data_IF_492154322301
#
_entry.id   IF_492154322301
#
_cell.length_a   1.000
_cell.length_b   1.000
_cell.length_c   1.000
_cell.angle_alpha   90.00
_cell.angle_beta   90.00
_cell.angle_gamma   90.00
#
_symmetry.space_group_name_H-M   'P 1'
#
loop_
_entity.id
_entity.type
_entity.pdbx_description
1 polymer ?
#
# COMPACT_ATOMS: atom_id res chain seq x y z
N UNK A 1 -10.09 44.69 29.58
CA UNK A 1 -10.06 43.69 28.82
C UNK A 1 -8.81 42.67 28.75
N UNK A 2 -9.09 41.42 29.15
CA UNK A 2 -8.10 39.97 29.30
C UNK A 2 -7.27 39.72 28.34
N UNK A 3 -6.66 39.64 28.21
CA UNK A 3 -4.85 38.81 27.14
C UNK A 3 -5.81 37.27 26.94
N UNK A 4 -5.63 36.77 26.22
CA UNK A 4 -6.11 35.45 25.83
C UNK A 4 -5.26 34.87 24.31
N UNK A 5 -6.05 33.94 24.55
CA UNK A 5 -5.28 33.07 23.15
C UNK A 5 -6.00 32.34 22.13
N UNK A 6 -6.35 32.96 21.28
CA UNK A 6 -7.30 32.57 20.44
C UNK A 6 -6.36 31.81 19.11
N UNK A 7 -7.20 30.33 19.03
CA UNK A 7 -6.46 29.23 17.74
C UNK A 7 -7.19 28.72 17.56
N UNK A 8 -7.03 28.76 16.07
CA UNK A 8 -8.23 28.72 14.86
C UNK A 8 -7.05 27.20 14.36
N UNK A 9 -7.95 26.25 13.71
CA UNK A 9 -7.78 24.68 13.43
C UNK A 9 -6.90 25.29 11.79
N UNK A 10 -6.40 24.33 11.25
CA UNK A 10 -6.14 24.47 10.08
C UNK A 10 -7.17 24.63 8.79
N UNK A 11 -8.57 24.41 9.20
CA UNK A 11 -9.26 23.69 8.02
C UNK A 11 -10.10 25.09 8.01
N UNK A 12 -9.47 25.98 8.86
CA UNK A 12 -10.52 27.22 9.19
C UNK A 12 -9.51 29.07 8.74
N UNK A 13 -7.90 28.00 8.78
CA UNK A 13 -7.00 29.05 8.32
C UNK A 13 -6.69 28.65 7.05
N UNK A 14 -7.18 28.47 6.17
CA UNK A 14 -6.83 27.83 4.40
C UNK A 14 -5.69 26.78 4.36
N UNK A 15 -5.28 26.15 5.28
CA UNK A 15 -4.57 24.81 4.96
C UNK A 15 -3.61 25.82 5.76
N UNK A 16 -2.64 26.84 6.20
CA UNK A 16 -1.67 27.08 6.79
C UNK A 16 -1.48 26.74 7.77
N UNK A 17 -1.93 25.59 8.31
CA UNK A 17 -1.53 24.80 10.09
C UNK A 17 -2.34 25.44 10.79
N UNK A 18 -2.40 25.38 12.01
CA UNK A 18 -2.63 25.48 13.21
C UNK A 18 -2.80 27.31 13.32
N UNK A 19 -3.17 27.98 13.64
CA UNK A 19 -2.90 29.76 14.06
C UNK A 19 -3.18 30.16 15.35
N UNK A 20 -2.17 30.35 15.95
CA UNK A 20 -2.57 31.03 17.24
C UNK A 20 -2.67 32.53 17.61
N UNK A 21 -3.54 33.46 18.04
CA UNK A 21 -3.51 34.54 17.75
C UNK A 21 -3.37 35.18 19.37
N UNK A 22 -2.58 35.93 19.91
CA UNK A 22 -2.84 37.05 20.77
C UNK A 22 -3.90 38.02 20.44
N UNK A 23 -4.84 37.83 21.79
CA UNK A 23 -5.67 38.98 21.35
C UNK A 23 -6.51 39.72 23.12
N UNK A 24 -6.59 40.88 22.95
CA UNK A 24 -7.11 41.68 24.20
C UNK A 24 -8.66 42.29 23.90
N UNK A 25 -9.16 41.51 24.70
CA UNK A 25 -10.66 40.97 24.71
C UNK A 25 -11.30 41.30 26.36
N UNK A 26 -13.11 41.46 26.32
CA UNK A 26 -13.10 41.38 27.51
C UNK A 26 -14.36 39.72 27.65
N UNK A 27 -14.83 40.25 26.53
CA UNK A 27 -16.02 38.77 26.47
C UNK A 27 -15.84 37.80 24.75
N UNK A 28 -16.38 36.76 25.05
CA UNK A 28 -16.01 35.60 23.89
C UNK A 28 -16.45 36.42 22.24
N UNK A 29 -18.27 37.48 22.74
CA UNK A 29 -18.32 38.10 21.34
C UNK A 29 -17.12 38.94 21.06
N UNK A 30 -16.52 39.74 21.72
CA UNK A 30 -15.66 40.54 21.50
C UNK A 30 -14.36 40.01 20.77
N UNK A 31 -13.96 38.83 21.35
CA UNK A 31 -12.60 37.56 20.46
C UNK A 31 -13.08 37.35 19.25
N UNK A 32 -14.59 37.08 18.61
CA UNK A 32 -15.21 36.82 17.83
C UNK A 32 -14.79 37.45 16.55
N UNK A 33 -15.26 39.12 16.70
CA UNK A 33 -15.16 40.21 16.20
C UNK A 33 -13.87 40.49 15.90
N UNK A 34 -13.14 40.76 17.32
CA UNK A 34 -11.52 40.67 16.52
C UNK A 34 -10.66 39.76 16.20
N UNK A 35 -10.56 38.70 16.44
CA UNK A 35 -10.55 37.57 15.13
C UNK A 35 -10.37 37.38 13.72
N UNK A 36 -12.16 38.25 13.84
CA UNK A 36 -12.30 38.02 12.29
C UNK A 36 -11.89 39.51 11.36
N UNK A 37 -11.47 40.40 12.27
CA UNK A 37 -10.64 41.67 11.67
C UNK A 37 -9.12 41.36 11.43
N UNK A 38 -8.39 40.18 12.11
CA UNK A 38 -7.35 39.99 11.82
C UNK A 38 -7.12 38.86 10.95
N UNK A 39 -8.33 37.95 10.48
CA UNK A 39 -8.58 36.69 10.02
C UNK A 39 -8.68 36.98 8.18
N UNK A 40 -9.69 38.13 8.01
CA UNK A 40 -10.44 38.64 7.43
C UNK A 40 -11.40 38.13 6.78
N UNK A 41 -12.29 38.54 5.72
CA UNK A 41 -13.77 38.55 5.26
C UNK A 41 -13.97 36.82 4.94
N UNK A 42 -12.69 36.03 4.52
CA UNK A 42 -13.13 34.53 4.66
C UNK A 42 -13.61 33.98 5.93
N UNK A 43 -12.76 34.23 6.60
CA UNK A 43 -12.83 33.96 7.86
C UNK A 43 -13.66 34.11 8.50
N UNK A 44 -14.34 34.80 8.50
CA UNK A 44 -15.71 35.80 8.81
C UNK A 44 -16.74 34.54 7.99
N UNK A 45 -16.65 34.59 7.04
CA UNK A 45 -17.61 33.99 6.22
C UNK A 45 -18.19 32.47 6.51
N UNK A 46 -16.85 31.74 6.56
CA UNK A 46 -16.83 30.45 7.21
C UNK A 46 -17.08 30.07 8.55
N UNK A 47 -17.04 31.04 9.63
CA UNK A 47 -17.37 31.03 11.05
C UNK A 47 -18.72 31.90 11.51
N UNK A 48 -18.62 32.88 11.20
CA UNK A 48 -19.96 33.34 11.24
C UNK A 48 -21.33 33.59 10.45
N UNK A 49 -22.31 33.84 11.18
CA UNK A 49 -23.65 34.09 10.60
C UNK A 49 -23.50 35.64 9.89
N UNK A 50 -24.51 35.86 9.19
CA UNK A 50 -24.84 37.23 8.82
C UNK A 50 -25.25 38.49 10.04
N UNK A 51 -25.62 38.01 11.05
CA UNK A 51 -25.70 38.37 12.40
C UNK A 51 -24.56 38.82 13.17
N UNK A 52 -23.03 37.81 12.71
CA UNK A 52 -22.17 38.37 13.34
C UNK A 52 -21.93 37.37 14.51
N UNK A 53 -23.29 36.50 14.60
CA UNK A 53 -22.79 35.11 16.21
C UNK A 53 -21.83 34.14 15.05
N UNK A 54 -21.53 33.19 16.18
CA UNK A 54 -20.79 31.97 15.25
C UNK A 54 -21.51 30.75 15.17
N UNK A 55 -21.04 30.24 13.64
CA UNK A 55 -22.08 29.44 12.96
C UNK A 55 -22.39 28.08 13.88
N UNK A 56 -24.06 27.65 13.78
CA UNK A 56 -24.12 26.64 14.78
C UNK A 56 -23.31 25.50 14.99
N UNK A 57 -22.63 25.04 13.47
CA UNK A 57 -21.45 24.45 13.03
C UNK A 57 -20.05 24.40 13.59
N UNK A 58 -19.95 25.79 14.43
CA UNK A 58 -18.68 25.92 15.41
C UNK A 58 -18.65 26.16 16.54
N UNK A 59 -17.80 24.44 17.26
CA UNK A 59 -18.13 24.47 18.59
C UNK A 59 -17.20 25.61 19.16
N UNK A 60 -17.00 25.58 20.33
CA UNK A 60 -15.98 26.51 21.07
C UNK A 60 -15.68 26.40 22.25
N UNK A 61 -14.14 25.66 22.29
CA UNK A 61 -13.76 25.79 23.98
C UNK A 61 -13.13 27.00 24.44
N UNK A 62 -12.86 27.23 25.54
CA UNK A 62 -12.77 27.69 26.68
C UNK A 62 -11.71 27.23 27.53
N UNK A 63 -10.03 27.25 27.35
CA UNK A 63 -9.75 26.02 28.67
C UNK A 63 -9.78 24.56 28.83
N UNK A 64 -9.79 24.35 27.54
CA UNK A 64 -10.52 22.97 26.84
C UNK A 64 -12.02 22.59 26.92
N UNK A 65 -12.81 23.42 27.54
CA UNK A 65 -14.07 23.32 28.31
C UNK A 65 -15.24 23.77 27.30
N UNK A 66 -16.58 22.80 26.78
CA UNK A 66 -16.97 23.75 25.74
C UNK A 66 -17.42 24.62 26.28
N UNK A 67 -17.97 25.81 25.57
CA UNK A 67 -18.52 27.49 25.84
C UNK A 67 -19.74 26.92 26.16
N UNK A 68 -20.74 26.09 25.40
CA UNK A 68 -22.06 25.86 25.49
C UNK A 68 -22.56 25.67 26.69
N UNK A 69 -21.59 25.14 27.55
CA UNK A 69 -22.12 24.92 29.26
C UNK A 69 -21.71 26.19 30.25
N UNK A 70 -21.48 27.12 29.47
CA UNK A 70 -21.05 28.47 29.86
C UNK A 70 -22.66 29.79 29.54
N UNK A 71 -22.01 30.98 30.13
CA UNK A 71 -22.80 32.20 29.56
C UNK A 71 -23.19 32.71 28.21
N UNK A 72 -22.35 31.53 27.27
CA UNK A 72 -22.59 31.23 25.87
C UNK A 72 -21.78 32.75 25.04
N UNK A 73 -21.94 33.79 24.35
CA UNK A 73 -21.12 34.60 23.68
C UNK A 73 -21.13 35.83 24.55
N UNK A 74 -21.60 35.79 25.92
CA UNK A 74 -21.57 36.67 27.33
C UNK A 74 -20.63 36.01 27.81
N UNK A 75 -20.13 35.21 27.48
CA UNK A 75 -18.99 34.86 28.71
C UNK A 75 -17.81 35.80 28.98
N UNK A 76 -17.67 36.19 29.84
CA UNK A 76 -16.28 37.11 30.55
C UNK A 76 -15.30 36.34 30.45
N UNK A 77 -14.15 36.84 29.91
CA UNK A 77 -12.66 35.99 29.46
C UNK A 77 -11.75 36.83 30.81
N UNK A 78 -11.00 35.84 30.97
CA UNK A 78 -10.36 36.09 31.80
C UNK A 78 -8.65 35.98 31.18
N UNK A 79 -7.39 37.02 32.03
CA UNK A 79 -6.14 37.00 31.47
C UNK A 79 -5.44 35.07 31.43
N UNK A 80 -4.71 35.01 30.28
CA UNK A 80 -4.39 33.54 29.97
C UNK A 80 -5.51 32.37 29.70
N UNK A 81 -6.54 33.20 29.35
CA UNK A 81 -7.20 31.94 28.56
C UNK A 81 -7.30 31.77 27.30
N UNK A 82 -7.60 30.49 26.65
CA UNK A 82 -7.14 29.79 25.40
C UNK A 82 -8.44 29.15 25.28
N UNK A 83 -9.03 29.89 23.76
CA UNK A 83 -10.11 29.54 23.11
C UNK A 83 -9.57 29.08 21.85
N UNK A 84 -10.34 27.83 21.80
CA UNK A 84 -10.09 27.16 20.53
C UNK A 84 -11.77 27.04 19.73
N UNK A 85 -11.43 26.88 18.46
CA UNK A 85 -12.78 26.79 17.93
C UNK A 85 -12.76 25.55 17.16
N UNK A 86 -13.96 24.53 16.93
CA UNK A 86 -13.89 23.42 15.92
C UNK A 86 -15.23 23.58 15.13
N UNK A 87 -14.63 23.21 14.01
CA UNK A 87 -16.41 23.00 13.10
C UNK A 87 -16.97 21.82 14.02
N UNK A 88 -18.00 22.23 14.29
CA UNK A 88 -19.37 20.61 13.92
C UNK A 88 -19.37 20.19 12.89
N UNK A 89 -19.34 18.98 12.40
CA UNK A 89 -20.02 18.41 10.87
C UNK A 89 -20.74 17.11 11.41
N UNK A 90 -21.68 16.99 10.71
CA UNK A 90 -22.86 16.28 10.79
C UNK A 90 -22.04 15.12 9.83
N UNK A 91 -22.49 13.81 10.15
CA UNK A 91 -22.01 12.56 9.91
C UNK A 91 -22.11 11.89 8.25
N UNK A 92 -21.26 11.81 7.68
CA UNK A 92 -21.20 11.35 6.36
C UNK A 92 -19.34 10.56 5.94
N UNK A 93 -19.57 9.90 5.21
CA UNK A 93 -18.05 9.02 4.71
C UNK A 93 -16.80 10.17 4.33
N UNK A 94 -17.09 11.46 5.01
CA UNK A 94 -15.78 12.42 4.02
C UNK A 94 -15.41 13.18 5.26
N UNK A 95 -15.65 12.36 6.93
CA UNK A 95 -14.36 13.37 8.33
C UNK A 95 -13.96 11.99 8.88
N UNK A 96 -13.06 12.20 9.57
CA UNK A 96 -12.32 11.56 10.60
C UNK A 96 -12.96 11.73 11.87
N UNK A 97 -13.67 10.55 12.16
CA UNK A 97 -14.37 9.87 13.56
C UNK A 97 -13.09 10.42 14.22
N UNK A 98 -14.18 10.35 15.94
CA UNK A 98 -13.46 10.98 16.87
C UNK A 98 -12.44 9.39 16.80
N UNK A 99 -12.57 8.59 16.91
CA UNK A 99 -11.29 7.65 17.12
C UNK A 99 -10.54 7.66 16.64
N UNK A 100 -10.38 7.87 15.12
CA UNK A 100 -9.59 7.88 13.39
C UNK A 100 -8.85 9.24 14.34
N UNK A 101 -9.58 10.37 14.71
CA UNK A 101 -8.66 11.61 15.67
C UNK A 101 -7.90 11.49 16.39
N UNK A 102 -8.24 10.19 17.37
CA UNK A 102 -7.50 10.38 18.31
C UNK A 102 -6.36 9.38 18.05
N UNK A 103 -6.23 8.58 17.54
CA UNK A 103 -5.47 7.32 17.15
C UNK A 103 -4.57 8.13 15.80
N UNK A 104 -4.83 8.51 15.48
CA UNK A 104 -3.97 9.50 13.88
C UNK A 104 -3.93 11.24 14.39
N UNK A 105 -4.03 11.59 15.57
CA UNK A 105 -3.59 12.68 16.12
C UNK A 105 -2.28 13.31 16.12
N UNK A 106 -1.34 12.47 16.07
CA UNK A 106 0.20 12.96 15.70
C UNK A 106 0.23 13.00 14.16
N UNK A 107 -0.22 12.31 13.10
CA UNK A 107 -0.30 12.85 11.64
C UNK A 107 -0.75 13.54 11.46
N UNK A 108 -2.35 14.16 11.80
CA UNK A 108 -2.95 15.26 11.57
C UNK A 108 -2.46 16.61 12.24
N UNK A 109 -1.36 16.58 13.39
CA UNK A 109 -0.41 17.68 13.82
C UNK A 109 0.22 17.91 12.83
N UNK A 110 0.81 17.28 11.95
CA UNK A 110 1.89 17.26 10.84
C UNK A 110 2.04 18.24 9.48
N UNK A 111 2.75 19.13 9.60
CA UNK A 111 1.98 19.77 8.18
C UNK A 111 1.91 19.42 7.18
N UNK A 112 2.88 18.31 7.62
CA UNK A 112 3.32 17.51 5.75
C UNK A 112 2.25 16.42 5.55
N UNK A 113 1.13 16.08 6.66
CA UNK A 113 -0.28 15.19 6.35
C UNK A 113 -0.99 15.91 6.55
N UNK A 114 -1.25 16.76 7.73
CA UNK A 114 -2.70 17.88 8.50
C UNK A 114 -3.95 16.59 8.31
N UNK A 115 -4.89 17.25 8.70
CA UNK A 115 -6.27 17.12 9.20
C UNK A 115 -6.98 16.42 7.34
N UNK A 116 -6.23 17.44 6.40
CA UNK A 116 -6.64 16.85 4.91
C UNK A 116 -5.67 15.92 4.40
N UNK A 117 -4.89 15.73 4.92
CA UNK A 117 -3.97 14.52 4.38
C UNK A 117 -3.99 13.25 4.51
N UNK A 118 -4.75 13.12 5.60
CA UNK A 118 -5.42 12.02 6.55
C UNK A 118 -6.61 12.20 6.23
N UNK A 119 -7.49 12.38 5.99
CA UNK A 119 -8.80 12.26 5.29
C UNK A 119 -8.41 11.26 3.76
N UNK A 120 -7.39 12.36 2.90
CA UNK A 120 -7.32 11.58 1.99
C UNK A 120 -6.72 10.43 1.84
N UNK A 121 -5.54 9.91 2.74
CA UNK A 121 -5.58 9.02 3.09
C UNK A 121 -6.55 7.97 3.44
N UNK A 122 -7.47 8.48 4.53
CA UNK A 122 -8.82 7.66 4.53
C UNK A 122 -9.82 7.15 3.22
N UNK A 123 -9.37 8.20 2.52
CA UNK A 123 -10.42 7.94 1.14
C UNK A 123 -9.75 7.35 0.10
N UNK A 124 -8.40 6.64 0.36
CA UNK A 124 -7.60 6.59 -0.78
C UNK A 124 -7.82 4.62 -0.60
N UNK A 125 -7.61 4.26 -2.29
CA UNK A 125 -7.25 2.61 -2.07
C UNK A 125 -5.45 2.62 -2.94
N UNK A 126 -4.92 2.03 -1.86
CA UNK A 126 -3.35 1.54 -2.41
C UNK A 126 -3.37 -0.12 -2.99
N UNK A 127 -2.90 -0.10 -3.88
CA UNK A 127 -2.51 -1.57 -4.06
C UNK A 127 -1.19 -1.88 -3.94
N UNK A 128 -0.50 -2.74 -2.72
CA UNK A 128 0.67 -2.98 -2.41
C UNK A 128 0.87 -4.87 -3.00
N UNK A 129 1.90 -5.10 -4.51
CA UNK A 129 2.10 -5.91 -5.31
C UNK A 129 3.19 -7.05 -4.40
N UNK A 130 3.58 -7.62 -3.95
CA UNK A 130 4.02 -8.73 -3.12
C UNK A 130 4.18 -8.43 -1.48
N UNK A 131 3.77 -9.20 -0.82
CA UNK A 131 3.69 -9.08 0.63
C UNK A 131 4.99 -9.83 1.53
N UNK A 132 5.81 -10.10 1.20
CA UNK A 132 7.24 -10.57 0.85
C UNK A 132 8.10 -9.91 1.81
N UNK A 133 8.91 -9.71 2.07
CA UNK A 133 10.03 -8.99 2.65
C UNK A 133 9.72 -7.54 2.79
N UNK A 134 9.97 -6.91 1.26
CA UNK A 134 9.41 -5.73 1.49
C UNK A 134 8.22 -4.98 1.67
N UNK A 135 7.34 -5.76 0.81
CA UNK A 135 6.02 -5.94 1.24
C UNK A 135 4.91 -5.78 2.87
N UNK A 136 6.10 -6.93 3.39
CA UNK A 136 5.69 -6.57 5.05
C UNK A 136 5.61 -5.22 5.76
N UNK A 137 6.95 -4.54 5.64
CA UNK A 137 6.51 -3.20 6.21
C UNK A 137 6.07 -2.18 5.74
N UNK A 138 5.67 -2.55 4.21
CA UNK A 138 5.05 -1.10 3.31
C UNK A 138 3.65 -1.43 3.62
N UNK A 139 3.05 -2.52 4.03
CA UNK A 139 1.53 -2.69 4.37
C UNK A 139 1.45 -2.74 5.51
N UNK A 140 2.04 -3.04 6.69
CA UNK A 140 1.65 -2.60 8.05
C UNK A 140 2.13 -1.41 8.40
N UNK A 141 2.87 -0.69 7.44
CA UNK A 141 2.73 1.41 7.84
C UNK A 141 1.84 1.59 6.86
N UNK A 142 1.53 1.20 6.15
CA UNK A 142 0.05 2.13 5.14
C UNK A 142 -1.23 1.73 6.05
N UNK A 143 -1.18 0.68 6.81
CA UNK A 143 -2.77 0.30 7.85
C UNK A 143 -2.95 1.34 8.87
N UNK A 144 -1.39 1.65 9.78
CA UNK A 144 -1.20 2.21 10.50
C UNK A 144 -1.41 3.46 10.41
N UNK A 145 -1.24 3.80 9.36
CA UNK A 145 -1.20 5.48 8.26
C UNK A 145 -3.02 5.70 8.56
N UNK A 146 -3.70 4.87 8.27
CA UNK A 146 -5.21 5.08 8.25
C UNK A 146 -5.53 4.94 7.02
N UNK A 147 -4.68 4.22 5.84
CA UNK A 147 -5.38 3.94 4.11
C UNK A 147 -7.04 3.59 4.43
N UNK A 148 -8.00 3.97 3.28
CA UNK A 148 -9.05 3.78 3.40
C UNK A 148 -9.20 2.04 3.18
N UNK A 149 -8.86 1.93 1.72
CA UNK A 149 -9.02 0.80 1.41
C UNK A 149 -6.91 0.48 1.03
N UNK A 150 -6.37 -1.10 1.42
CA UNK A 150 -5.33 -1.26 1.15
C UNK A 150 -5.88 -2.94 0.41
N UNK A 151 -4.95 -2.58 -0.85
CA UNK A 151 -5.29 -4.01 -1.69
C UNK A 151 -3.95 -4.68 -1.44
N UNK A 152 -3.79 -6.10 -1.16
CA UNK A 152 -2.57 -6.64 -1.20
C UNK A 152 -2.89 -8.13 -2.25
N UNK A 153 -1.02 -8.04 -3.21
CA UNK A 153 -1.43 -9.68 -4.25
C UNK A 153 -0.17 -9.93 -3.87
N UNK A 154 -0.35 -11.50 -3.48
CA UNK A 154 0.75 -12.37 -3.44
C UNK A 154 0.58 -13.73 -4.06
N UNK A 155 1.09 -14.40 -4.32
CA UNK A 155 0.68 -15.69 -5.08
C UNK A 155 1.37 -16.76 -4.47
N UNK A 156 1.61 -16.38 -2.99
CA UNK A 156 3.05 -17.52 -2.30
C UNK A 156 2.37 -17.98 -0.82
N UNK A 157 2.80 -18.91 -0.46
CA UNK A 157 2.75 -19.62 0.99
C UNK A 157 3.67 -19.03 1.98
N UNK A 158 3.82 -18.97 3.35
CA UNK A 158 4.11 -18.56 4.63
C UNK A 158 5.24 -19.70 4.57
N UNK A 159 6.77 -19.34 4.21
CA UNK A 159 8.19 -20.53 4.52
C UNK A 159 8.40 -19.81 5.63
N UNK A 160 9.32 -20.65 6.81
CA UNK A 160 10.30 -20.67 7.79
C UNK A 160 11.22 -19.52 7.11
N UNK A 161 12.18 -19.90 6.13
CA UNK A 161 12.56 -19.46 5.47
C UNK A 161 12.65 -17.94 5.49
N UNK A 162 11.43 -17.27 5.33
CA UNK A 162 10.74 -16.57 5.29
C UNK A 162 10.79 -15.38 6.45
N UNK A 163 10.71 -15.69 7.45
CA UNK A 163 10.36 -15.18 9.18
C UNK A 163 11.34 -14.35 9.50
N UNK A 164 12.46 -14.48 9.13
CA UNK A 164 14.16 -13.84 9.91
C UNK A 164 13.63 -12.34 8.79
N UNK A 165 12.61 -11.95 7.44
CA UNK A 165 12.14 -10.82 6.90
C UNK A 165 11.44 -10.26 6.69
N UNK A 166 10.37 -10.90 6.91
CA UNK A 166 8.41 -11.10 6.93
C UNK A 166 8.21 -10.99 8.46
N UNK A 167 8.14 -10.08 8.91
CA UNK A 167 8.19 -9.89 10.41
C UNK A 167 6.43 -9.58 10.57
N UNK A 168 5.49 -9.49 9.69
CA UNK A 168 4.14 -9.56 9.99
C UNK A 168 3.84 -11.12 10.52
N UNK A 169 4.64 -12.29 10.05
CA UNK A 169 4.28 -13.36 9.76
C UNK A 169 4.76 -14.28 11.11
N UNK A 170 4.49 -15.14 11.79
CA UNK A 170 4.75 -16.02 13.04
C UNK A 170 5.11 -17.88 12.33
N UNK A 171 5.88 -18.45 13.35
CA UNK A 171 5.69 -19.78 12.59
C UNK A 171 4.57 -20.17 12.87
N UNK A 172 3.87 -20.03 13.58
CA UNK A 172 2.31 -20.87 13.21
C UNK A 172 1.50 -20.52 12.09
N UNK A 173 1.94 -19.81 11.38
CA UNK A 173 1.51 -18.92 9.80
C UNK A 173 2.44 -20.01 8.82
N UNK A 174 2.82 -20.68 8.93
CA UNK A 174 3.83 -21.72 7.83
C UNK A 174 2.94 -22.29 7.21
N UNK A 175 3.10 -22.67 5.85
CA UNK A 175 1.76 -23.58 5.05
C UNK A 175 0.68 -22.58 4.26
N UNK A 176 -0.09 -21.42 5.55
CA UNK A 176 -0.75 -20.60 4.93
C UNK A 176 -0.37 -19.43 4.45
N UNK A 177 -1.53 -19.05 2.93
CA UNK A 177 -1.27 -18.70 1.85
C UNK A 177 -1.06 -16.83 2.64
N UNK A 178 -0.21 -16.17 1.65
CA UNK A 178 0.43 -14.94 2.79
C UNK A 178 -0.56 -14.23 2.59
N UNK A 179 -1.13 -13.71 1.83
CA UNK A 179 -2.09 -12.35 1.78
C UNK A 179 -3.61 -12.53 2.47
N UNK A 180 -3.88 -13.85 2.86
CA UNK A 180 -4.72 -14.59 3.52
C UNK A 180 -4.56 -14.09 5.24
N UNK A 181 -3.75 -14.71 5.23
CA UNK A 181 -2.63 -14.24 6.95
C UNK A 181 -2.40 -12.83 7.31
N UNK A 182 -1.41 -12.30 6.18
CA UNK A 182 -1.48 -10.72 6.07
C UNK A 182 -2.94 -9.83 6.18
N UNK A 183 -4.05 -10.31 5.59
CA UNK A 183 -5.30 -9.87 5.28
C UNK A 183 -5.89 -9.63 7.53
N UNK A 184 -5.52 -10.84 7.78
CA UNK A 184 -6.14 -11.46 9.11
C UNK A 184 -4.87 -10.28 10.13
N UNK A 185 -3.80 -10.23 9.65
CA UNK A 185 -2.78 -9.36 10.64
C UNK A 185 -3.18 -7.99 10.96
N UNK A 186 -3.14 -7.58 9.83
CA UNK A 186 -3.75 -6.12 9.24
C UNK A 186 -4.60 -5.22 9.46
N UNK A 187 -5.84 -6.43 9.82
CA UNK A 187 -7.11 -6.07 10.20
C UNK A 187 -7.56 -5.77 11.61
N UNK A 188 -6.73 -6.43 12.41
CA UNK A 188 -6.24 -7.10 13.81
C UNK A 188 -5.18 -5.17 14.04
N UNK A 189 -4.16 -5.16 13.45
CA UNK A 189 -3.17 -3.58 13.41
C UNK A 189 -4.22 -2.50 13.24
N UNK A 190 -5.64 -2.70 12.07
CA UNK A 190 -6.89 -1.58 12.15
C UNK A 190 -7.57 -1.75 11.71
N UNK A 191 -8.45 -2.18 12.28
CA UNK A 191 -10.11 -2.27 12.00
C UNK A 191 -10.93 -1.73 10.92
N UNK A 192 -10.61 -0.47 10.73
CA UNK A 192 -10.47 0.65 10.43
C UNK A 192 -10.08 0.68 8.73
N UNK A 193 -9.09 0.01 8.09
CA UNK A 193 -9.01 -0.17 6.76
C UNK A 193 -9.15 -1.35 6.54
N UNK A 194 -10.40 -1.22 5.38
CA UNK A 194 -10.70 -2.29 4.28
C UNK A 194 -9.14 -2.89 3.99
N UNK A 195 -9.06 -3.98 3.75
CA UNK A 195 -8.34 -5.41 3.47
C UNK A 195 -8.69 -6.07 1.93
N UNK A 196 -8.12 -5.58 1.07
CA UNK A 196 -8.47 -6.63 -0.49
C UNK A 196 -7.66 -7.73 0.07
N UNK A 197 -7.24 -8.98 -0.39
CA UNK A 197 -6.31 -9.61 -0.36
C UNK A 197 -6.75 -10.54 -1.69
N UNK A 198 -5.86 -10.92 -2.65
CA UNK A 198 -6.00 -11.23 -3.87
C UNK A 198 -4.86 -12.24 -4.06
N UNK A 199 -5.00 -13.43 -3.75
CA UNK A 199 -3.63 -14.73 -4.50
C UNK A 199 -3.81 -14.72 -5.72
N UNK A 200 -2.94 -14.43 -6.17
CA UNK A 200 -3.03 -14.03 -7.58
C UNK A 200 -1.13 -13.68 -7.98
N UNK A 201 -0.76 -14.28 -9.04
CA UNK A 201 0.07 -13.97 -10.00
C UNK A 201 0.28 -12.50 -10.65
N UNK A 202 0.74 -12.07 -10.64
CA UNK A 202 1.01 -10.82 -11.56
C UNK A 202 1.57 -11.10 -12.58
N UNK A 203 1.33 -10.56 -13.77
CA UNK A 203 1.57 -11.25 -15.23
C UNK A 203 0.80 -10.31 -16.46
N UNK A 204 1.26 -10.49 -17.49
CA UNK A 204 0.43 -9.80 -18.77
C UNK A 204 -0.82 -9.95 -18.85
N UNK A 205 -1.63 -10.95 -18.27
CA UNK A 205 -3.19 -11.62 -18.61
C UNK A 205 -3.81 -10.88 -16.78
N UNK A 206 -2.74 -10.67 -16.18
CA UNK A 206 -3.48 -10.42 -14.89
C UNK A 206 -3.53 -9.56 -13.73
N UNK A 207 -2.18 -8.55 -14.38
CA UNK A 207 -1.64 -7.06 -13.77
C UNK A 207 -2.92 -6.00 -14.43
N UNK A 208 -3.56 -6.30 -15.01
CA UNK A 208 -4.87 -5.42 -15.38
C UNK A 208 -6.11 -5.15 -14.35
N UNK A 209 -6.47 -6.44 -14.24
CA UNK A 209 -7.25 -6.34 -12.79
C UNK A 209 -6.54 -6.09 -11.54
N UNK A 210 -5.59 -6.41 -11.73
CA UNK A 210 -4.75 -5.94 -10.19
C UNK A 210 -4.88 -4.89 -9.89
N UNK A 211 -4.84 -4.07 -10.66
CA UNK A 211 -4.53 -2.36 -10.11
C UNK A 211 -5.89 -1.80 -10.58
N UNK A 212 -7.03 -2.39 -11.01
CA UNK A 212 -7.80 -1.49 -11.79
C UNK A 212 -8.89 -1.07 -10.62
N UNK A 213 -9.05 0.59 -10.19
CA UNK A 213 -9.90 1.34 -9.57
C UNK A 213 -9.25 1.51 -8.51
N UNK A 214 -7.25 1.46 -8.12
CA UNK A 214 -6.59 2.28 -7.66
C UNK A 214 -6.78 3.73 -7.63
N UNK A 215 -5.85 4.12 -6.33
CA UNK A 215 -5.38 5.39 -6.64
C UNK A 215 -3.73 5.60 -6.82
N UNK A 216 -3.06 4.48 -6.34
CA UNK A 216 -1.78 3.97 -5.87
C UNK A 216 -1.41 2.25 -6.44
N UNK A 217 -0.47 2.38 -6.81
CA UNK A 217 0.05 1.07 -6.63
C UNK A 217 2.04 1.22 -6.01
N UNK A 218 1.96 0.28 -5.16
CA UNK A 218 3.34 -0.04 -4.80
C UNK A 218 3.62 -1.54 -5.10
N UNK A 219 4.98 -1.29 -5.83
CA UNK A 219 5.30 -2.48 -6.42
C UNK A 219 6.72 -2.73 -5.71
N UNK A 220 6.63 -4.38 -4.67
CA UNK A 220 7.60 -4.76 -3.96
C UNK A 220 7.49 -6.58 -3.99
N UNK A 221 7.57 -6.29 -5.56
CA UNK A 221 7.84 -7.41 -6.52
C UNK A 221 9.19 -7.95 -6.04
N UNK A 222 9.48 -9.14 -6.58
CA UNK A 222 10.83 -9.75 -6.77
C UNK A 222 11.11 -10.41 -7.99
N UNK A 223 10.38 -10.33 -8.78
CA UNK A 223 10.25 -10.63 -10.46
C UNK A 223 10.82 -9.36 -11.29
N UNK A 224 11.36 -9.85 -12.25
CA UNK A 224 11.54 -8.61 -13.35
C UNK A 224 10.22 -8.78 -14.48
N UNK A 225 10.15 -9.88 -14.97
CA UNK A 225 8.58 -9.77 -15.31
C UNK A 225 7.82 -9.81 -14.99
N UNK A 226 7.50 -10.02 -13.72
CA UNK A 226 5.64 -9.41 -13.25
C UNK A 226 6.31 -7.74 -12.84
N UNK A 227 7.32 -6.97 -12.82
CA UNK A 227 7.35 -5.74 -13.00
C UNK A 227 7.30 -5.15 -13.89
N UNK A 228 7.63 -5.65 -15.27
CA UNK A 228 7.18 -4.94 -16.33
C UNK A 228 5.41 -5.42 -16.86
N UNK A 229 4.90 -6.38 -16.30
CA UNK A 229 3.69 -6.10 -16.48
C UNK A 229 2.72 -5.15 -15.68
N UNK A 230 3.41 -5.40 -14.16
CA UNK A 230 2.87 -4.07 -13.49
C UNK A 230 2.73 -2.87 -13.91
N UNK A 231 3.91 -2.34 -14.64
CA UNK A 231 4.42 -1.11 -15.42
C UNK A 231 3.24 -1.14 -16.36
N UNK A 232 3.27 -1.88 -17.60
CA UNK A 232 2.63 -2.14 -18.89
C UNK A 232 0.50 -1.70 -18.17
N UNK A 233 0.40 -2.28 -16.87
CA UNK A 233 -1.15 -2.21 -16.53
C UNK A 233 -0.95 -0.45 -15.76
N UNK A 234 -0.17 -0.25 -15.25
CA UNK A 234 -0.23 0.87 -14.85
C UNK A 234 -0.59 2.37 -15.49
N UNK A 235 0.45 2.42 -16.52
CA UNK A 235 0.57 3.39 -17.36
C UNK A 235 -0.54 3.18 -18.12
N UNK A 236 -1.32 1.98 -18.57
CA UNK A 236 -2.60 1.86 -19.58
C UNK A 236 -3.82 2.66 -18.37
N UNK A 237 -3.64 2.26 -17.23
CA UNK A 237 -4.46 3.21 -16.32
C UNK A 237 -4.78 4.79 -16.02
N UNK A 238 -2.90 4.74 -16.17
CA UNK A 238 -2.70 6.26 -16.02
C UNK A 238 -2.90 6.21 -14.13
N UNK A 239 -2.45 5.13 -13.77
CA UNK A 239 -2.08 5.31 -11.96
C UNK A 239 -0.84 5.08 -11.56
N UNK A 240 -0.58 6.19 -10.84
CA UNK A 240 0.99 6.39 -10.34
C UNK A 240 1.65 5.11 -9.60
N UNK A 241 2.42 4.54 -9.70
CA UNK A 241 3.46 3.26 -8.73
C UNK A 241 4.75 3.73 -8.28
N UNK A 242 4.89 3.44 -7.51
CA UNK A 242 6.07 3.81 -6.60
C UNK A 242 6.89 1.89 -6.33
N UNK A 243 8.47 1.96 -6.72
CA UNK A 243 8.73 0.91 -6.86
C UNK A 243 10.28 0.81 -6.00
N UNK A 244 10.05 -0.48 -4.89
CA UNK A 244 11.26 -0.63 -4.56
C UNK A 244 11.93 -1.69 -5.05
N UNK A 245 13.43 -2.15 -4.97
CA UNK A 245 14.32 -3.32 -5.04
C UNK A 245 15.22 -3.25 -3.65
N UNK A 246 15.72 -4.47 -3.36
CA UNK A 246 16.85 -4.80 -2.38
C UNK A 246 17.49 -6.42 -2.40
N UNK A 247 18.30 -6.56 -2.45
CA UNK A 247 19.78 -7.38 -2.63
C UNK A 247 20.46 -6.64 -1.71
N UNK A 248 21.44 -7.95 -1.07
CA UNK A 248 22.39 -8.19 0.10
C UNK A 248 22.06 -6.77 0.63
N UNK A 249 22.91 -6.03 0.78
CA UNK A 249 22.72 -4.83 1.63
C UNK A 249 22.37 -3.55 1.26
N UNK A 250 21.93 -3.23 -0.25
CA UNK A 250 21.97 -2.61 -1.16
C UNK A 250 20.15 -2.60 -1.40
N UNK A 251 19.87 -1.32 -2.13
CA UNK A 251 18.05 -0.95 -1.86
C UNK A 251 18.32 0.16 -3.13
N UNK A 252 17.04 -0.10 -4.12
CA UNK A 252 16.94 1.14 -4.86
C UNK A 252 15.08 1.08 -4.71
N UNK A 253 14.84 2.70 -5.35
CA UNK A 253 13.66 3.41 -5.05
C UNK A 253 13.30 4.01 -6.27
N UNK A 254 12.37 4.09 -7.31
CA UNK A 254 11.75 5.36 -8.02
C UNK A 254 10.46 5.28 -7.85
N UNK A 255 9.97 6.84 -8.35
CA UNK A 255 8.39 6.93 -8.86
C UNK A 255 8.07 7.01 -10.13
N UNK A 256 7.00 6.30 -10.49
CA UNK A 256 6.61 6.10 -11.98
C UNK A 256 4.89 7.00 -12.02
N UNK A 257 4.88 8.31 -12.43
CA UNK A 257 3.99 9.05 -13.05
C UNK A 257 3.75 8.98 -14.34
N UNK A 258 2.84 8.04 -14.72
CA UNK A 258 2.75 7.16 -15.96
C UNK A 258 2.39 8.59 -17.13
N UNK A 259 2.96 8.44 -18.25
CA UNK A 259 3.02 9.29 -19.34
C UNK A 259 3.86 10.71 -19.13
N UNK A 260 4.22 10.95 -17.78
CA UNK A 260 4.88 12.27 -17.02
C UNK A 260 6.38 12.11 -17.00
N UNK A 261 6.87 11.32 -16.25
CA UNK A 261 8.24 10.25 -15.45
C UNK A 261 8.68 9.57 -16.35
N UNK A 262 9.96 9.37 -16.92
CA UNK A 262 10.77 7.60 -17.10
C UNK A 262 9.61 6.22 -16.62
N UNK A 263 9.50 5.68 -17.30
CA UNK A 263 7.96 4.07 -17.10
C UNK A 263 9.48 3.51 -16.60
N UNK A 264 9.41 2.08 -16.02
CA UNK A 264 10.36 0.91 -15.50
C UNK A 264 10.92 0.74 -16.94
N UNK A 265 10.17 0.50 -18.30
CA UNK A 265 10.76 -0.37 -19.60
C UNK A 265 11.86 1.35 -20.05
N UNK A 266 11.50 2.36 -19.60
CA UNK A 266 12.44 3.76 -20.22
C UNK A 266 13.71 3.71 -19.18
N UNK A 267 13.73 3.41 -18.22
CA UNK A 267 14.89 2.95 -17.30
C UNK A 267 15.48 1.86 -17.60
N UNK A 268 14.97 0.91 -17.61
CA UNK A 268 15.72 -0.69 -18.07
C UNK A 268 15.08 -1.53 -18.90
N UNK A 269 15.20 -1.25 -20.25
CA UNK A 269 14.69 -1.72 -21.36
C UNK A 269 15.18 -3.30 -21.13
N UNK A 270 13.91 -3.97 -21.53
CA UNK A 270 14.85 -5.61 -22.27
C UNK A 270 15.96 -6.42 -21.05
N UNK A 271 15.53 -6.02 -19.38
CA UNK A 271 16.21 -6.58 -18.53
C UNK A 271 15.58 -8.30 -18.70
N UNK A 272 16.85 -9.35 -18.82
CA UNK A 272 16.87 -10.63 -18.69
C UNK A 272 16.40 -11.20 -17.55
N UNK A 273 15.86 -11.76 -17.06
CA UNK A 273 15.29 -12.26 -15.76
C UNK A 273 16.31 -13.25 -14.95
N UNK A 274 17.00 -14.26 -15.95
CA UNK A 274 17.56 -15.12 -15.70
C UNK A 274 18.89 -14.38 -15.38
N UNK A 275 19.44 -13.28 -15.39
CA UNK A 275 20.55 -12.68 -15.44
C UNK A 275 20.62 -12.19 -14.04
N UNK A 276 19.61 -11.78 -13.41
CA UNK A 276 19.65 -10.98 -12.36
C UNK A 276 19.99 -11.38 -10.96
N UNK A 277 20.58 -11.16 -10.75
CA UNK A 277 21.43 -11.31 -8.64
C UNK A 277 19.84 -11.39 -8.47
N UNK A 278 19.15 -12.61 -7.83
CA UNK A 278 18.02 -13.03 -6.62
C UNK A 278 18.51 -13.15 -5.23
N UNK A 279 17.68 -12.60 -4.28
CA UNK A 279 17.86 -12.46 -2.94
C UNK A 279 17.80 -14.19 -2.64
N UNK A 280 17.93 -15.23 -3.11
CA UNK A 280 18.30 -16.12 -2.69
C UNK A 280 20.10 -16.51 -2.61
N UNK A 281 20.40 -16.24 -4.34
CA UNK A 281 21.20 -16.37 -4.38
C UNK A 281 22.63 -15.34 -3.53
N UNK A 282 22.55 -13.89 -3.74
CA UNK A 282 23.16 -13.20 -2.91
C UNK A 282 22.91 -12.81 -1.15
N UNK A 283 21.37 -13.37 -0.57
CA UNK A 283 20.43 -12.84 0.46
C UNK A 283 20.42 -11.48 0.43
N UNK A 284 19.48 -11.55 1.49
CA UNK A 284 18.81 -9.81 2.01
C UNK A 284 19.21 -9.30 3.31
N UNK A 285 19.81 -8.08 3.16
CA UNK A 285 19.49 -7.98 5.21
C UNK A 285 18.54 -7.14 5.39
N UNK A 286 17.61 -7.68 6.12
CA UNK A 286 16.08 -7.15 6.71
C UNK A 286 15.69 -5.79 6.90
N UNK A 287 17.01 -4.84 7.50
CA UNK A 287 17.12 -3.34 7.61
C UNK A 287 16.52 -2.75 6.05
N UNK A 288 17.35 -3.20 4.76
CA UNK A 288 17.43 -2.41 3.67
C UNK A 288 15.84 -2.65 3.12
N UNK A 289 15.25 -3.74 3.51
CA UNK A 289 13.47 -3.86 3.07
C UNK A 289 12.73 -2.74 3.86
N UNK A 290 12.99 -2.28 5.34
CA UNK A 290 12.52 -1.64 5.95
C UNK A 290 12.57 0.04 5.83
N UNK A 291 14.12 0.40 5.23
CA UNK A 291 13.90 1.52 4.71
C UNK A 291 14.10 1.68 3.57
N UNK A 292 14.20 0.80 2.60
CA UNK A 292 13.39 0.89 1.03
C UNK A 292 11.83 0.98 1.11
N UNK A 293 10.77 0.29 1.55
CA UNK A 293 9.58 -0.36 2.24
C UNK A 293 9.51 1.76 2.59
N UNK A 294 9.91 1.88 3.79
CA UNK A 294 9.40 3.17 4.32
C UNK A 294 9.64 4.40 3.35
N UNK A 295 10.61 3.93 2.48
CA UNK A 295 10.50 5.39 1.38
C UNK A 295 9.67 5.17 0.50
N UNK A 296 9.02 4.09 -0.16
CA UNK A 296 7.79 3.63 -0.69
C UNK A 296 6.78 4.59 -0.10
N UNK A 297 6.50 3.79 0.90
CA UNK A 297 5.12 4.12 1.50
C UNK A 297 5.29 6.00 1.63
N UNK A 298 6.39 6.54 2.22
CA UNK A 298 6.78 8.13 2.17
C UNK A 298 6.43 9.06 0.59
N UNK A 299 6.58 8.19 -0.73
CA UNK A 299 6.16 8.44 -2.27
C UNK A 299 4.72 8.65 -2.33
N UNK A 300 4.79 6.84 -2.22
CA UNK A 300 3.17 6.84 -2.17
C UNK A 300 2.02 8.04 -1.23
N UNK A 301 2.19 8.24 0.03
CA UNK A 301 1.90 9.11 0.75
C UNK A 301 2.04 10.86 0.00
N UNK A 302 2.97 11.09 -0.75
CA UNK A 302 2.57 12.18 -1.16
C UNK A 302 1.44 12.23 -2.30
N UNK A 303 1.83 11.14 -3.07
CA UNK A 303 1.06 11.16 -4.66
C UNK A 303 -0.60 11.40 -4.00
N UNK A 304 -0.70 10.51 -2.84
CA UNK A 304 -2.25 10.24 -2.29
C UNK A 304 -2.80 11.65 -2.10
N UNK A 305 -1.74 12.26 -0.96
CA UNK A 305 -1.90 13.84 -0.60
C UNK A 305 -2.09 14.76 -1.58
N UNK A 306 -1.44 14.83 -2.77
CA UNK A 306 -1.42 15.80 -4.03
C UNK A 306 0.11 16.33 -4.15
N UNK A 307 0.95 15.64 -3.02
CA UNK A 307 1.80 16.45 -3.50
C UNK A 307 2.98 15.64 -4.58
N UNK A 308 4.15 16.55 -4.99
CA UNK A 308 5.00 16.35 -6.24
C UNK A 308 5.61 15.17 -5.09
N UNK A 309 5.78 13.50 -6.01
CA UNK A 309 6.91 12.81 -5.18
C UNK A 309 8.64 13.11 -6.05
N UNK A 310 9.10 12.92 -4.48
CA UNK A 310 10.61 13.23 -4.72
C UNK A 310 11.23 12.30 -5.69
N UNK A 311 10.91 11.08 -6.09
CA UNK A 311 11.74 10.22 -7.08
C UNK A 311 11.18 9.86 -8.30
N UNK A 312 10.25 10.49 -9.04
CA UNK A 312 9.62 10.96 -10.24
C UNK A 312 10.68 10.88 -11.40
N UNK A 313 12.08 11.98 -11.12
CA UNK A 313 12.57 12.38 -12.01
C UNK A 313 14.20 11.69 -11.46
N UNK A 314 14.53 10.61 -10.84
CA UNK A 314 15.36 9.87 -10.50
C UNK A 314 15.28 8.75 -9.65
N UNK A 315 16.24 8.00 -9.43
CA UNK A 315 16.49 6.62 -8.74
C UNK A 315 17.13 6.84 -7.88
N UNK A 316 16.68 6.18 -6.87
CA UNK A 316 17.33 6.46 -5.11
C UNK A 316 18.19 4.90 -5.09
N UNK A 317 19.88 5.39 -4.98
CA UNK A 317 20.20 4.25 -4.55
C UNK A 317 20.68 4.17 -3.31
N UNK A 318 20.43 2.56 -2.25
CA UNK A 318 20.91 3.24 -0.90
C UNK A 318 22.04 1.87 -0.50
N UNK A 319 22.87 2.19 0.08
CA UNK A 319 23.89 1.23 0.51
C UNK A 319 24.31 1.25 1.73
N UNK A 320 23.70 0.01 2.22
CA UNK A 320 24.10 -0.27 4.13
C UNK A 320 25.59 -0.28 4.34
N UNK A 321 26.37 -0.99 3.50
CA UNK A 321 27.72 -1.37 3.96
C UNK A 321 28.86 -0.13 4.58
N UNK A 322 28.18 1.04 3.53
CA UNK A 322 28.35 2.49 3.47
C UNK A 322 27.95 3.49 4.30
N UNK A 323 26.56 3.26 4.30
CA UNK A 323 25.52 4.14 4.79
C UNK A 323 25.87 5.21 3.72
N UNK A 324 25.42 4.94 2.35
CA UNK A 324 25.72 6.17 1.30
C UNK A 324 23.92 5.72 0.47
N UNK A 325 23.41 7.46 0.48
CA UNK A 325 22.49 7.72 -0.71
C UNK A 325 22.56 8.77 -1.82
N UNK A 326 23.21 7.57 -3.09
CA UNK A 326 23.26 8.14 -3.92
C UNK A 326 21.86 8.27 -5.27
N UNK A 327 22.40 9.28 -5.87
CA UNK A 327 21.02 9.86 -6.96
C UNK A 327 21.14 9.56 -8.21
N UNK A 328 20.26 8.56 -9.44
CA UNK A 328 20.83 8.86 -10.54
C UNK A 328 19.72 9.84 -11.38
N UNK A 329 19.50 10.71 -12.11
CA UNK A 329 18.25 11.46 -13.00
C UNK A 329 18.00 10.43 -14.00
N UNK A 330 16.73 10.49 -14.58
CA UNK A 330 15.76 9.26 -15.02
C UNK A 330 14.94 10.17 -16.17
N UNK A 331 15.26 10.19 -17.56
CA UNK A 331 13.81 11.01 -17.96
C UNK A 331 13.24 10.13 -19.31
N UNK A 332 11.85 10.33 -19.07
CA UNK A 332 10.88 9.61 -20.14
C UNK A 332 11.52 9.50 -21.37
N UNK A 333 11.35 8.53 -22.22
CA UNK A 333 11.83 8.09 -23.58
C UNK A 333 10.43 8.08 -24.50
N UNK A 334 10.60 9.20 -25.89
CA UNK A 334 9.39 9.55 -26.33
C UNK A 334 9.19 8.34 -27.01
N UNK A 335 10.16 7.62 -27.55
CA UNK A 335 10.27 6.48 -28.58
C UNK A 335 9.75 5.07 -27.38
N UNK A 336 9.41 5.09 -26.45
CA UNK A 336 9.08 4.19 -25.27
C UNK A 336 8.13 3.48 -25.94
N UNK A 337 8.05 2.10 -26.13
CA UNK A 337 7.28 1.06 -26.24
C UNK A 337 5.71 1.29 -25.99
N UNK A 338 6.37 1.30 -24.09
CA UNK A 338 5.20 1.55 -23.42
C UNK A 338 3.90 2.51 -22.89
N UNK A 339 5.26 3.68 -22.85
CA UNK A 339 4.67 4.81 -22.24
C UNK A 339 4.95 6.15 -23.28
N UNK A 340 5.20 5.66 -24.65
CA UNK A 340 5.44 6.80 -25.73
C UNK A 340 4.90 6.52 -27.11
N UNK A 341 5.65 6.78 -28.05
CA UNK A 341 4.84 6.53 -29.62
C UNK A 341 5.40 5.45 -29.94
N UNK A 342 6.07 4.52 -29.14
CA UNK A 342 7.04 3.44 -29.50
C UNK A 342 5.96 2.06 -29.86
N UNK A 343 5.65 1.16 -31.17
CA UNK A 343 4.90 -0.11 -30.85
C UNK A 343 5.50 -1.17 -30.22
N UNK A 344 4.45 -2.06 -29.44
CA UNK A 344 4.75 -2.97 -28.78
C UNK A 344 4.78 -4.00 -29.52
N UNK A 345 6.29 -5.16 -29.67
CA UNK A 345 5.80 -6.22 -29.77
C UNK A 345 4.78 -7.22 -29.23
N UNK A 346 4.02 -8.08 -30.18
CA UNK A 346 2.97 -8.46 -29.50
C UNK A 346 3.86 -10.24 -29.28
N UNK A 347 3.61 -10.51 -27.93
CA UNK A 347 4.21 -11.96 -27.34
C UNK A 347 3.45 -12.98 -27.87
N UNK A 348 3.66 -13.84 -28.15
CA UNK A 348 2.91 -15.20 -28.32
C UNK A 348 2.16 -15.07 -27.12
N UNK A 349 1.31 -15.73 -26.92
CA UNK A 349 0.23 -16.36 -25.78
C UNK A 349 1.10 -17.63 -24.85
N UNK A 350 1.12 -17.79 -23.93
CA UNK A 350 1.46 -18.94 -23.45
C UNK A 350 0.31 -19.44 -22.55
N UNK A 351 0.11 -20.67 -23.00
CA UNK A 351 -1.08 -21.53 -22.04
C UNK A 351 -1.02 -21.44 -20.53
N UNK A 352 0.24 -21.53 -19.83
CA UNK A 352 0.73 -21.48 -18.63
C UNK A 352 2.14 -20.72 -18.42
N UNK A 353 2.39 -20.26 -17.59
CA UNK A 353 3.36 -18.99 -17.13
C UNK A 353 4.26 -20.21 -15.60
N UNK A 354 5.13 -20.68 -16.06
CA UNK A 354 6.40 -21.54 -15.08
C UNK A 354 7.08 -20.80 -14.02
N UNK A 355 7.52 -20.67 -12.89
CA UNK A 355 8.55 -19.75 -12.28
C UNK A 355 9.29 -20.62 -11.68
N UNK A 356 10.22 -20.51 -11.56
CA UNK A 356 11.33 -21.21 -10.23
C UNK A 356 11.27 -20.09 -9.07
N UNK A 357 10.88 -20.97 -7.99
CA UNK A 357 11.24 -19.84 -6.86
C UNK A 357 11.99 -20.73 -5.79
N UNK A 358 12.35 -19.04 -5.42
CA UNK A 358 14.02 -18.69 -4.65
C UNK A 358 13.92 -19.57 -3.35
N UNK A 359 12.83 -20.52 -3.05
CA UNK A 359 12.28 -21.12 -1.49
C UNK A 359 13.38 -22.42 -1.46
N UNK A 360 14.19 -22.92 -1.25
CA UNK A 360 14.57 -24.02 -0.74
C UNK A 360 14.05 -24.72 0.19
N UNK A 361 12.83 -25.51 0.38
CA UNK A 361 12.01 -26.27 1.62
C UNK A 361 13.42 -27.70 1.39
N UNK A 362 13.86 -27.47 2.34
CA UNK A 362 14.88 -28.42 3.02
C UNK A 362 15.80 -29.40 1.76
N UNK A 363 16.62 -28.05 0.82
CA UNK A 363 16.67 -28.34 -0.75
C UNK A 363 16.36 -29.06 -1.54
N UNK A 364 14.70 -29.00 -1.40
CA UNK A 364 13.66 -29.44 -2.67
C UNK A 364 13.35 -28.02 -3.80
N UNK A 365 12.98 -27.99 -4.94
CA UNK A 365 13.15 -27.07 -5.89
C UNK A 365 11.49 -26.86 -5.98
N UNK A 366 11.46 -25.44 -5.68
CA UNK A 366 10.01 -25.13 -5.80
C UNK A 366 10.12 -24.32 -7.07
N UNK A 367 8.65 -24.49 -7.41
CA UNK A 367 7.76 -23.65 -8.76
C UNK A 367 6.54 -23.14 -8.58
N UNK A 368 6.40 -22.24 -9.18
CA UNK A 368 5.11 -21.35 -8.82
C UNK A 368 4.39 -21.97 -10.92
N UNK A 369 3.47 -22.22 -10.85
CA UNK A 369 2.60 -22.42 -11.74
C UNK A 369 1.35 -21.19 -12.05
N UNK A 370 1.12 -20.68 -12.97
CA UNK A 370 -0.06 -19.60 -13.55
C UNK A 370 -0.39 -19.90 -14.69
N UNK A 371 -1.57 -20.24 -14.54
CA UNK A 371 -2.53 -20.29 -15.70
C UNK A 371 -2.79 -19.57 -16.40
N UNK A 372 -2.65 -19.13 -18.02
CA UNK A 372 -3.02 -17.75 -18.11
C UNK A 372 -4.77 -17.55 -18.60
N UNK A 373 -5.22 -18.51 -18.16
CA UNK A 373 -7.22 -18.36 -18.06
C UNK A 373 -7.21 -18.62 -16.76
N UNK A 374 -7.79 -17.61 -15.64
CA UNK A 374 -7.81 -18.05 -14.43
C UNK A 374 -9.04 -19.14 -14.39
N UNK A 375 -9.36 -19.84 -13.39
CA UNK A 375 -10.45 -20.69 -12.88
C UNK A 375 -10.81 -20.96 -11.59
N UNK A 376 -12.24 -20.99 -10.95
CA UNK A 376 -12.16 -21.54 -9.55
C UNK A 376 -11.61 -22.69 -9.17
N UNK A 377 -10.82 -22.91 -8.09
CA UNK A 377 -10.39 -23.92 -7.76
C UNK A 377 -11.55 -25.20 -7.26
N UNK A 378 -11.82 -26.41 -7.85
CA UNK A 378 -12.37 -27.16 -7.11
C UNK A 378 -11.23 -28.36 -6.16
N UNK A 379 -11.76 -27.58 -5.29
CA UNK A 379 -11.50 -27.95 -4.06
C UNK A 379 -11.47 -29.78 -3.63
N UNK A 380 -13.02 -29.67 -3.88
CA UNK A 380 -13.08 -31.10 -3.64
C UNK A 380 -12.79 -32.36 -4.80
N UNK A 381 -12.76 -32.15 -5.41
CA UNK A 381 -12.00 -32.84 -6.85
C UNK A 381 -11.21 -33.16 -6.46
N UNK A 382 -9.79 -31.77 -6.88
CA UNK A 382 -9.04 -31.48 -6.64
C UNK A 382 -8.17 -32.24 -5.14
N UNK A 383 -8.92 -32.26 -3.62
CA UNK A 383 -8.67 -33.25 -2.55
C UNK A 383 -8.60 -34.66 -2.93
N UNK A 384 -9.71 -35.07 -3.33
CA UNK A 384 -9.92 -36.66 -3.74
C UNK A 384 -8.95 -37.23 -5.20
N UNK A 385 -8.50 -36.56 -5.94
CA UNK A 385 -7.15 -37.24 -6.64
C UNK A 385 -6.42 -36.62 -5.55
N UNK A 386 -5.57 -35.53 -4.78
CA UNK A 386 -4.92 -36.07 -3.91
C UNK A 386 -4.50 -37.37 -3.08
N UNK A 387 -5.72 -37.35 -2.30
CA UNK A 387 -5.68 -38.52 -1.45
C UNK A 387 -5.09 -39.95 -1.99
N UNK A 388 -6.42 -40.22 -3.75
CA UNK A 388 -5.57 -41.37 -4.21
C UNK A 388 -3.99 -41.11 -4.74
N UNK A 389 -3.69 -39.78 -5.11
CA UNK A 389 -1.74 -40.01 -4.91
C UNK A 389 -1.35 -39.90 -3.49
N UNK A 390 -1.81 -40.26 -2.91
CA UNK A 390 -1.24 -40.32 -1.38
C UNK A 390 -0.87 -38.75 -0.74
N UNK A 391 -1.14 -37.74 -1.42
CA UNK A 391 -1.17 -36.35 -0.64
C UNK A 391 -1.96 -36.09 0.63
N UNK A 392 -1.82 -35.92 1.46
CA UNK A 392 -2.72 -35.87 2.45
C UNK A 392 -3.16 -33.78 2.34
N UNK A 393 -4.14 -33.91 2.52
CA UNK A 393 -4.78 -31.82 3.15
C UNK A 393 -3.87 -31.70 4.18
N UNK A 394 -2.97 -30.72 4.08
CA UNK A 394 -2.15 -30.21 5.22
C UNK A 394 -2.81 -29.36 5.51
N UNK A 395 -3.73 -28.12 4.67
CA UNK A 395 -4.29 -26.85 5.18
C UNK A 395 -5.72 -26.77 3.70
N UNK A 396 -6.71 -25.96 4.64
CA UNK A 396 -7.83 -25.67 3.90
C UNK A 396 -8.24 -23.94 3.87
N UNK A 397 -7.87 -23.53 3.45
CA UNK A 397 -8.06 -21.66 4.08
C UNK A 397 -9.37 -21.26 3.15
N UNK A 398 -10.23 -20.31 2.88
CA UNK A 398 -10.65 -19.39 2.09
C UNK A 398 -9.80 -19.01 0.10
N UNK A 399 -8.86 -18.31 0.66
CA UNK A 399 -8.07 -18.15 -0.72
C UNK A 399 -7.38 -19.17 -1.27
N UNK A 400 -7.53 -20.68 -0.57
CA UNK A 400 -6.25 -21.71 -1.33
C UNK A 400 -6.26 -23.18 -0.31
N UNK A 401 -5.72 -24.22 -0.71
CA UNK A 401 -5.72 -25.91 -0.81
C UNK A 401 -4.31 -26.21 -0.54
N UNK A 402 -3.33 -26.36 0.73
CA UNK A 402 -2.37 -26.84 0.76
C UNK A 402 -2.14 -28.32 1.11
N UNK A 403 -1.51 -29.56 0.29
CA UNK A 403 -1.45 -30.91 0.00
C UNK A 403 -0.15 -31.14 0.10
N UNK A 404 0.29 -32.47 0.57
CA UNK A 404 1.71 -32.78 1.65
C UNK A 404 1.62 -34.20 1.38
N UNK A 405 2.75 -34.74 1.30
CA UNK A 405 2.99 -35.86 1.42
C UNK A 405 5.08 -35.82 1.67
N UNK A 406 5.67 -37.44 1.75
CA UNK A 406 6.72 -36.55 2.02
C UNK A 406 7.66 -36.44 0.87
N UNK A 407 7.47 -36.37 -0.36
CA UNK A 407 8.27 -35.90 -1.48
C UNK A 407 7.52 -34.62 -1.90
N UNK A 408 6.17 -34.02 -1.85
CA UNK A 408 5.69 -33.07 -2.29
C UNK A 408 5.10 -32.26 -1.13
N UNK A 409 5.19 -31.31 -1.78
CA UNK A 409 3.89 -29.82 -1.13
C UNK A 409 3.88 -28.76 -2.29
N UNK A 410 2.25 -29.17 -2.34
CA UNK A 410 1.47 -28.63 -3.58
C UNK A 410 0.54 -27.18 -3.14
N UNK A 411 1.01 -25.62 -3.13
CA UNK A 411 -0.50 -25.01 -2.39
C UNK A 411 -1.42 -24.42 -3.62
N UNK A 412 -2.16 -24.66 -3.70
CA UNK A 412 -3.32 -23.99 -4.40
C UNK A 412 -4.00 -23.26 -4.08
N UNK A 413 -3.96 -21.80 -4.87
CA UNK A 413 -4.58 -20.51 -4.99
C UNK A 413 -5.90 -20.58 -5.28
N UNK A 414 -6.84 -20.40 -4.79
CA UNK A 414 -8.44 -19.87 -5.11
C UNK A 414 -8.69 -19.78 -7.19
N UNK A 415 -7.56 -19.16 -7.73
CA UNK A 415 -7.70 -18.97 -8.81
C UNK A 415 -6.70 -19.77 -10.19
N UNK A 416 -6.37 -20.94 -9.49
CA UNK A 416 -5.79 -21.98 -10.00
C UNK A 416 -4.54 -21.83 -10.17
N UNK A 417 -3.67 -20.87 -9.98
CA UNK A 417 -2.12 -20.83 -9.95
C UNK A 417 -1.91 -21.43 -8.52
N UNK A 418 -0.97 -22.18 -8.31
CA UNK A 418 -0.05 -23.20 -7.69
C UNK A 418 0.91 -22.96 -7.62
N UNK A 419 1.99 -23.51 -6.15
CA UNK A 419 3.17 -23.71 -5.85
C UNK A 419 3.27 -24.98 -5.56
N UNK A 420 4.43 -25.15 -6.28
CA UNK A 420 4.16 -27.12 -5.93
C UNK A 420 5.92 -26.86 -5.82
N UNK A 421 6.10 -27.59 -4.56
CA UNK A 421 7.49 -28.10 -4.13
C UNK A 421 7.80 -29.58 -4.06
N UNK A 422 9.16 -30.06 -4.36
CA UNK A 422 9.68 -31.25 -4.61
C UNK A 422 9.87 -31.95 -5.74
N UNK A 423 9.14 -31.26 -7.04
CA UNK A 423 9.56 -31.97 -8.34
C UNK A 423 11.14 -31.78 -8.79
N UNK A 424 11.82 -32.19 -9.46
CA UNK A 424 13.36 -32.69 -10.06
C UNK A 424 13.55 -31.40 -10.65
N UNK A 425 12.30 -31.21 -11.77
CA UNK A 425 12.81 -30.18 -12.78
C UNK A 425 10.72 -29.61 -13.08
N UNK A 426 10.91 -28.73 -14.18
CA UNK A 426 9.41 -27.97 -14.63
C UNK A 426 8.49 -28.84 -15.11
N UNK A 427 8.63 -29.97 -15.81
CA UNK A 427 7.78 -31.15 -16.51
C UNK A 427 7.33 -31.69 -15.33
N UNK A 428 8.32 -32.25 -14.33
CA UNK A 428 7.09 -33.36 -13.41
C UNK A 428 6.46 -32.38 -12.78
N UNK A 429 6.85 -30.38 -12.62
CA UNK A 429 6.34 -29.63 -11.49
C UNK A 429 4.55 -29.78 -12.58
N UNK A 430 4.94 -29.27 -13.92
CA UNK A 430 3.52 -29.20 -14.66
C UNK A 430 2.55 -30.33 -14.71
N UNK A 431 3.35 -31.54 -15.06
CA UNK A 431 2.51 -33.05 -14.99
C UNK A 431 2.10 -32.72 -13.40
N UNK A 432 2.72 -32.83 -12.41
CA UNK A 432 1.82 -33.19 -10.97
C UNK A 432 0.35 -31.90 -10.78
N UNK A 433 0.85 -30.73 -11.12
CA UNK A 433 -0.28 -29.67 -11.34
C UNK A 433 -1.31 -30.92 -12.25
N UNK A 434 -0.97 -30.21 -13.47
CA UNK A 434 -2.18 -30.90 -14.28
C UNK A 434 -2.65 -32.31 -13.87
N UNK A 435 -2.01 -33.04 -13.30
CA UNK A 435 -2.98 -34.50 -12.93
C UNK A 435 -3.53 -33.71 -11.32
N UNK A 436 -3.90 -33.03 -10.73
CA UNK A 436 -4.14 -32.58 -9.75
C UNK A 436 -5.69 -31.94 -9.76
N UNK A 437 -5.18 -30.74 -11.13
CA UNK A 437 -6.28 -30.41 -11.56
C UNK A 437 -7.16 -30.95 -12.12
N UNK A 438 -7.12 -32.13 -12.94
CA UNK A 438 -7.72 -32.98 -13.79
C UNK A 438 -7.98 -32.17 -15.32
N UNK A 439 -6.76 -31.68 -15.60
CA UNK A 439 -6.84 -30.81 -16.92
C UNK A 439 -5.44 -31.37 -17.55
N UNK A 440 -5.00 -31.73 -18.81
CA UNK A 440 -4.30 -31.72 -19.58
C UNK A 440 -3.76 -30.09 -20.11
N UNK A 441 -2.56 -29.86 -19.32
CA UNK A 441 -2.07 -28.44 -19.76
C UNK A 441 -1.15 -28.71 -20.52
N UNK A 442 -1.07 -27.92 -22.03
CA UNK A 442 0.31 -28.25 -22.71
C UNK A 442 1.45 -27.11 -22.56
N UNK A 443 2.64 -27.33 -22.12
CA UNK A 443 3.64 -25.94 -22.68
C UNK A 443 3.48 -25.96 -23.76
N UNK A 444 3.65 -24.47 -24.56
CA UNK A 444 3.34 -24.61 -26.09
C UNK A 444 5.03 -24.27 -26.17
N UNK A 445 5.78 -25.85 -26.63
CA UNK A 445 6.79 -25.87 -27.01
C UNK A 445 7.01 -24.55 -27.82
N UNK A 446 8.36 -23.95 -27.20
CA UNK A 446 8.92 -22.51 -28.19
C UNK A 446 9.70 -23.28 -29.43
#
# INVERSE_FOLDING_TARGET
>A
MANITFTIPSVLNSGGGEKKVEISVDSLQDAFVKISEVMGDDFKRRVLESDGTPRSLINIYINGKNAKFSSGMETVLKDGDEIYILPAVAGGSEELSAKELDRFSRQVMLEEIGYNGQLKLKNSKVCVVGTGGLGNPITSRLAAMGIGTLRIVDRDVIELSNLHRQTLFDEDDVGHVKVEVAAKKLKKLNADCKIEALAVSVNDYTALEVVEGCDVVIDALDSVNARYALNKACVKFGIPFVTGAAVGVSGQIFTILPKVSACYYCMFPELDEDSMPTCSIEGVHPSILSIVGGIEVAEAVKIIIGKKPSLSEKILHIDLENLDFNHTRTFRVEECPICGSGEIKEITKEELILEELCGRNQGKRTFSITPTETFDLDVASVSGIAQEKGLAVDNQGELGLSLRNNDYSVSFMKRGSAVVVGPKDEQEAILLYSQLVGKTIKKTAN
#
